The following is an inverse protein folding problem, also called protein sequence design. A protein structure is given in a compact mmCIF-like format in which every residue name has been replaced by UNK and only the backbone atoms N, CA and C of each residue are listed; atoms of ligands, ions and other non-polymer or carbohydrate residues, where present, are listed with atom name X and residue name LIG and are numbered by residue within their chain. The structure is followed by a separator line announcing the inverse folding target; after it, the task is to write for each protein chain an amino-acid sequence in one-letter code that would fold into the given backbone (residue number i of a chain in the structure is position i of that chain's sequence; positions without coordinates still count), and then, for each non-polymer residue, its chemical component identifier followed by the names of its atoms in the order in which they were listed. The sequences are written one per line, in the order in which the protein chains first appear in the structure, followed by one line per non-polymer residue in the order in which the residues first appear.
data_IF_170912782438
#
_entry.id   IF_170912782438
#
_cell.length_a   1.000
_cell.length_b   1.000
_cell.length_c   1.000
_cell.angle_alpha   90.00
_cell.angle_beta   90.00
_cell.angle_gamma   90.00
#
_symmetry.space_group_name_H-M   'P 1'
#
loop_
_entity.id
_entity.type
_entity.pdbx_description
1 polymer ?
#
# COMPACT_ATOMS: atom_id res chain seq x y z
N UNK A 1 2.08 -28.19 -2.25
CA UNK A 1 1.45 -27.22 -2.79
C UNK A 1 2.56 -26.82 -2.34
N UNK A 2 3.35 -26.23 -1.25
CA UNK A 2 4.20 -25.87 -0.73
C UNK A 2 5.35 -25.88 -1.47
N UNK A 3 5.86 -26.91 -2.05
CA UNK A 3 7.04 -27.49 -3.00
C UNK A 3 6.89 -27.17 -4.62
N UNK A 4 5.95 -26.72 -4.81
CA UNK A 4 5.62 -26.28 -6.71
C UNK A 4 5.31 -24.47 -6.26
N UNK A 5 5.50 -24.00 -5.01
CA UNK A 5 5.34 -22.25 -5.09
C UNK A 5 6.83 -21.93 -5.10
N UNK A 6 6.88 -20.98 -6.09
CA UNK A 6 7.74 -19.81 -6.47
C UNK A 6 7.51 -18.73 -6.43
N UNK A 7 8.76 -17.85 -5.80
CA UNK A 7 9.25 -16.20 -5.45
C UNK A 7 8.31 -15.55 -7.59
N UNK A 8 8.35 -15.06 -7.28
CA UNK A 8 7.80 -13.66 -8.90
C UNK A 8 8.82 -12.72 -8.27
N UNK A 9 9.38 -12.36 -9.39
CA UNK A 9 9.73 -10.51 -10.27
C UNK A 9 8.57 -10.03 -10.21
N UNK A 10 8.06 -8.86 -9.87
CA UNK A 10 7.27 -8.03 -11.00
C UNK A 10 7.67 -6.72 -10.97
N UNK A 11 6.93 -6.08 -11.74
CA UNK A 11 7.20 -4.71 -11.76
C UNK A 11 6.80 -4.00 -11.02
N UNK A 12 7.58 -2.77 -10.41
CA UNK A 12 6.81 -2.36 -9.74
C UNK A 12 5.92 -0.53 -10.37
N UNK A 13 4.40 -0.36 -9.45
CA UNK A 13 4.12 0.23 -9.97
C UNK A 13 4.49 1.97 -9.66
N UNK A 14 4.45 2.83 -10.15
CA UNK A 14 4.35 4.52 -9.57
C UNK A 14 3.82 5.23 -9.44
N UNK A 15 3.74 6.72 -8.99
CA UNK A 15 2.96 7.94 -9.63
C UNK A 15 4.14 9.15 -8.97
N UNK A 16 4.01 10.58 -10.12
CA UNK A 16 4.93 11.17 -9.62
C UNK A 16 4.39 12.14 -8.73
N UNK A 17 5.03 12.35 -7.53
CA UNK A 17 4.65 13.69 -6.59
C UNK A 17 5.54 14.64 -6.32
N UNK A 18 5.25 15.67 -6.53
CA UNK A 18 6.62 16.61 -6.02
C UNK A 18 7.44 16.77 -6.78
N UNK A 19 7.76 16.37 -7.81
CA UNK A 19 9.40 15.87 -8.46
C UNK A 19 10.10 14.88 -7.98
N UNK A 20 9.12 13.70 -7.41
CA UNK A 20 9.91 12.33 -7.11
C UNK A 20 8.66 11.42 -7.63
N UNK A 21 9.42 10.49 -8.31
CA UNK A 21 8.72 8.72 -8.27
C UNK A 21 8.41 8.37 -7.09
N UNK A 22 7.32 7.83 -6.60
CA UNK A 22 6.72 7.64 -5.56
C UNK A 22 6.76 5.77 -5.73
N UNK A 23 7.35 4.84 -5.67
CA UNK A 23 7.54 3.11 -6.47
C UNK A 23 6.86 2.60 -5.23
N UNK A 24 5.64 1.37 -5.44
CA UNK A 24 5.84 0.28 -4.95
C UNK A 24 5.28 -0.52 -5.57
N UNK A 25 5.00 -2.31 -4.69
CA UNK A 25 4.65 -3.21 -5.50
C UNK A 25 3.05 -3.12 -5.97
N UNK A 26 3.01 -4.51 -7.26
CA UNK A 26 1.39 -4.03 -7.58
C UNK A 26 0.48 -4.89 -6.42
N UNK A 27 -0.59 -4.49 -6.64
CA UNK A 27 -1.80 -5.23 -6.31
C UNK A 27 -1.24 -7.09 -6.44
N UNK A 28 -1.83 -7.86 -5.31
CA UNK A 28 -2.50 -8.03 -4.49
C UNK A 28 -2.37 -6.88 -3.00
N UNK A 29 -1.25 -6.59 -3.23
CA UNK A 29 -0.60 -4.88 -1.99
C UNK A 29 -1.24 -4.18 -2.06
N UNK A 30 -1.52 -3.56 -0.86
CA UNK A 30 -1.97 -2.31 -0.62
C UNK A 30 -1.21 -0.85 -0.81
N UNK A 31 0.16 -1.16 -1.43
CA UNK A 31 0.98 -0.18 -2.08
C UNK A 31 0.35 0.86 -2.34
N UNK A 32 -0.65 0.46 -3.49
CA UNK A 32 -1.22 1.01 -4.37
C UNK A 32 -2.45 2.22 -3.73
N UNK A 33 -3.00 1.88 -2.78
CA UNK A 33 -3.43 3.25 -1.96
C UNK A 33 -3.11 4.04 -1.55
N UNK A 34 -1.54 3.98 -1.21
CA UNK A 34 -0.85 5.49 -1.20
C UNK A 34 -0.59 5.95 -2.24
N UNK A 35 -0.25 5.58 -3.31
CA UNK A 35 -0.03 5.84 -4.37
C UNK A 35 -1.18 6.83 -5.29
N UNK A 36 -2.55 5.73 -4.86
CA UNK A 36 -3.76 6.69 -4.98
C UNK A 36 -4.15 8.16 -4.33
N UNK A 37 -3.77 8.10 -2.78
CA UNK A 37 -3.52 9.21 -2.08
C UNK A 37 -2.82 10.26 -1.95
N UNK A 38 -1.77 9.81 -2.70
CA UNK A 38 -0.15 10.90 -3.23
C UNK A 38 -1.23 11.86 -4.92
N UNK A 39 -1.53 10.70 -5.59
CA UNK A 39 -1.99 11.11 -7.45
C UNK A 39 -3.35 12.25 -6.66
N UNK A 40 -3.99 11.90 -5.37
CA UNK A 40 -5.49 12.89 -5.15
C UNK A 40 -4.46 14.27 -4.28
N UNK A 41 -3.75 14.09 -3.79
CA UNK A 41 -3.08 14.89 -2.82
C UNK A 41 -2.70 16.15 -4.19
N UNK A 42 -1.99 15.52 -5.55
CA UNK A 42 -1.57 16.44 -6.48
C UNK A 42 -2.19 18.07 -6.65
N UNK A 43 -3.21 17.76 -6.71
CA UNK A 43 -4.62 18.42 -6.73
C UNK A 43 -4.50 19.81 -5.96
N UNK A 44 -3.49 19.83 -4.91
CA UNK A 44 -3.73 20.59 -3.74
C UNK A 44 -3.00 21.15 -3.36
N UNK A 45 -2.58 22.65 -3.23
CA UNK A 45 -1.65 23.31 -2.75
C UNK A 45 -1.64 23.12 -1.25
N UNK A 46 -0.34 23.25 -0.06
CA UNK A 46 -0.03 22.76 1.48
C UNK A 46 0.79 23.95 1.64
N UNK A 47 -0.17 25.30 1.87
CA UNK A 47 0.28 26.33 2.29
C UNK A 47 1.53 26.04 3.60
N UNK A 48 1.34 25.43 4.32
CA UNK A 48 1.67 24.96 5.69
C UNK A 48 2.09 23.79 6.04
N UNK A 49 3.22 23.11 6.36
CA UNK A 49 3.07 21.54 7.09
C UNK A 49 2.39 21.43 8.06
N UNK A 50 2.08 20.84 9.25
CA UNK A 50 1.12 20.91 10.43
C UNK A 50 0.37 21.76 10.54
N UNK A 51 -0.39 22.16 9.54
CA UNK A 51 -1.93 22.65 9.65
C UNK A 51 -2.92 21.83 9.60
N UNK A 52 -4.03 21.97 9.72
CA UNK A 52 -5.38 21.47 9.82
C UNK A 52 -5.74 20.92 8.65
N UNK A 53 -5.53 22.50 7.53
CA UNK A 53 -6.16 21.70 6.35
C UNK A 53 -4.91 20.70 5.86
N UNK A 54 -3.52 20.90 5.90
CA UNK A 54 -2.57 19.87 5.36
C UNK A 54 -3.60 18.60 6.11
N UNK A 55 -3.51 18.58 7.39
CA UNK A 55 -3.99 16.63 7.83
C UNK A 55 -5.18 16.55 6.84
N UNK A 56 -6.08 17.76 7.23
CA UNK A 56 -7.55 16.96 6.80
C UNK A 56 -7.03 16.78 5.29
N UNK A 57 -6.43 17.31 4.54
CA UNK A 57 -6.53 16.32 2.97
C UNK A 57 -5.90 15.81 2.66
N UNK A 58 -5.12 15.64 3.98
CA UNK A 58 -4.07 13.75 3.62
C UNK A 58 -4.85 12.77 4.27
N UNK A 59 -5.57 13.11 5.07
CA UNK A 59 -6.68 12.00 5.80
C UNK A 59 -7.75 11.80 4.95
N UNK A 60 -8.44 12.80 4.46
CA UNK A 60 -9.51 12.43 3.29
C UNK A 60 -9.20 11.75 2.29
N UNK A 61 -8.07 12.18 1.57
CA UNK A 61 -7.26 11.69 0.33
C UNK A 61 -6.92 10.15 0.79
N UNK A 62 -6.25 9.53 1.90
CA UNK A 62 -6.13 8.64 2.52
C UNK A 62 -7.35 7.40 2.47
N UNK A 63 -8.20 8.02 3.39
CA UNK A 63 -9.70 7.19 3.38
C UNK A 63 -10.35 7.01 1.94
N UNK A 64 -10.28 8.14 1.17
CA UNK A 64 -11.06 7.46 -0.26
C UNK A 64 -9.90 6.79 -1.65
N UNK A 65 -8.69 6.55 -1.02
CA UNK A 65 -7.94 5.64 -1.42
C UNK A 65 -8.17 4.44 -1.32
N UNK A 66 -8.42 4.16 0.50
CA UNK A 66 -8.83 2.80 1.21
C UNK A 66 -10.57 2.58 0.96
N UNK A 67 -10.95 3.30 0.46
CA UNK A 67 -12.66 2.52 0.05
C UNK A 67 -12.23 2.03 -1.18
N UNK A 68 -11.52 3.13 -1.94
CA UNK A 68 -10.94 2.72 -3.38
C UNK A 68 -9.98 1.21 -3.58
N UNK A 69 -9.44 1.42 -2.67
CA UNK A 69 -8.69 -0.12 -2.87
C UNK A 69 -9.36 -1.43 -2.11
N UNK A 70 -9.80 -1.01 -1.33
CA UNK A 70 -11.24 -2.29 -0.77
C UNK A 70 -11.73 -2.55 -1.68
N UNK A 71 -12.46 -1.96 -2.34
CA UNK A 71 -13.32 -2.16 -3.20
C UNK A 71 -13.06 -2.80 -4.54
N UNK A 72 -11.94 -2.72 -4.96
CA UNK A 72 -11.00 -2.99 -6.19
C UNK A 72 -10.03 -3.70 -6.30
N UNK A 73 -9.27 -3.74 -4.99
CA UNK A 73 -8.04 -4.68 -4.95
C UNK A 73 -8.15 -5.56 -4.41
N UNK A 74 -7.69 -6.98 -5.33
CA UNK A 74 -7.06 -8.17 -4.88
C UNK A 74 -6.35 -8.85 -5.58
N UNK A 75 -6.32 -10.05 -5.88
CA UNK A 75 -4.84 -10.57 -6.73
C UNK A 75 -5.35 -10.28 -8.18
N UNK A 76 -4.53 -9.70 -8.70
CA UNK A 76 -5.01 -8.74 -10.38
C UNK A 76 -5.81 -10.07 -11.37
N UNK A 77 -5.48 -11.25 -11.03
CA UNK A 77 -6.11 -12.56 -11.89
C UNK A 77 -7.88 -12.39 -11.64
N UNK A 78 -7.72 -11.94 -10.54
CA UNK A 78 -9.22 -11.42 -10.50
C UNK A 78 -10.00 -10.32 -9.97
N UNK A 79 -9.58 -9.21 -10.36
CA UNK A 79 -9.90 -8.05 -10.70
C UNK A 79 -10.61 -7.38 -11.39
N UNK A 80 -11.67 -6.90 -11.44
CA UNK A 80 -12.79 -6.36 -12.77
C UNK A 80 -12.31 -5.43 -13.81
N UNK A 81 -11.12 -4.55 -13.22
CA UNK A 81 -10.73 -3.29 -13.74
C UNK A 81 -8.76 -3.74 -13.89
N UNK A 82 -8.44 -2.97 -14.45
CA UNK A 82 -6.96 -2.69 -14.72
C UNK A 82 -6.45 -1.46 -13.46
N UNK A 83 -5.49 -2.01 -12.65
CA UNK A 83 -5.26 -1.62 -11.68
C UNK A 83 -4.67 0.06 -12.12
N UNK A 84 -4.32 -0.17 -13.09
CA UNK A 84 -3.39 1.17 -13.54
C UNK A 84 -4.15 2.50 -13.89
N UNK A 85 -5.69 1.98 -14.24
CA UNK A 85 -6.69 2.91 -13.73
C UNK A 85 -6.76 3.65 -12.82
N UNK A 86 -6.40 3.46 -11.72
CA UNK A 86 -6.85 3.57 -10.25
C UNK A 86 -5.36 5.05 -9.94
N UNK A 87 -4.51 4.44 -10.79
CA UNK A 87 -3.42 5.78 -11.01
C UNK A 87 -3.38 6.85 -11.60
N UNK A 88 -4.05 6.75 -13.14
CA UNK A 88 -4.53 7.64 -13.98
C UNK A 88 -4.52 9.42 -12.98
N UNK A 89 -4.05 10.04 -13.63
CA UNK A 89 -3.76 12.04 -13.25
C UNK A 89 -5.86 11.91 -12.94
N UNK A 90 -6.11 11.81 -14.37
CA UNK A 90 -7.58 11.73 -14.06
C UNK A 90 -8.26 11.14 -13.10
N UNK A 91 -8.31 10.39 -12.60
CA UNK A 91 -8.94 9.55 -11.55
C UNK A 91 -8.26 10.29 -10.24
N UNK A 92 -7.00 10.72 -10.14
CA UNK A 92 -6.87 11.31 -8.73
C UNK A 92 -7.42 12.49 -8.82
N UNK A 93 -7.84 13.41 -9.94
CA UNK A 93 -8.39 14.73 -10.36
C UNK A 93 -9.82 14.66 -9.59
N UNK A 94 -10.90 13.48 -10.11
CA UNK A 94 -11.64 13.34 -10.26
C UNK A 94 -12.02 13.03 -8.41
N UNK A 95 -11.17 12.32 -7.83
CA UNK A 95 -11.28 12.23 -6.29
C UNK A 95 -11.08 13.33 -5.55
N UNK A 96 -9.84 13.80 -6.23
CA UNK A 96 -9.93 15.27 -5.19
C UNK A 96 -11.04 16.28 -5.40
N UNK A 97 -11.87 16.48 -6.54
CA UNK A 97 -12.76 17.16 -6.65
C UNK A 97 -14.17 16.92 -5.76
N UNK A 98 -14.17 15.64 -5.13
CA UNK A 98 -15.09 14.85 -4.43
C UNK A 98 -14.80 15.63 -2.66
N UNK A 99 -13.12 15.76 -2.39
CA UNK A 99 -13.00 16.51 -1.56
C UNK A 99 -13.75 17.48 -0.56
N UNK A 100 -14.85 17.33 0.31
CA UNK A 100 -15.07 18.45 1.12
C UNK A 100 -14.28 18.92 2.15
N UNK A 101 -14.28 20.50 2.38
CA UNK A 101 -14.32 20.79 3.56
C UNK A 101 -14.04 20.20 5.26
N UNK A 102 -14.97 19.34 5.27
CA UNK A 102 -15.25 18.51 6.65
C UNK A 102 -15.37 17.12 6.22
N UNK A 103 -14.81 16.82 7.56
CA UNK A 103 -14.57 15.12 7.52
C UNK A 103 -15.60 14.11 6.82
N UNK A 104 -15.40 13.42 6.43
CA UNK A 104 -16.48 12.17 6.15
C UNK A 104 -16.14 11.04 5.79
N UNK A 105 -17.22 10.09 6.57
CA UNK A 105 -16.64 8.56 7.13
C UNK A 105 -16.87 8.19 5.34
N UNK A 106 -16.16 7.50 5.01
CA UNK A 106 -16.13 6.43 4.04
C UNK A 106 -16.24 4.94 4.61
N UNK A 107 -16.95 4.23 4.22
CA UNK A 107 -17.43 3.09 4.87
C UNK A 107 -16.58 1.97 4.32
N UNK A 108 -15.63 1.67 5.35
CA UNK A 108 -14.92 0.23 5.67
C UNK A 108 -14.21 0.06 7.28
N UNK A 109 -13.79 -1.13 6.95
CA UNK A 109 -13.96 -1.56 8.55
C UNK A 109 -12.60 -1.26 9.43
N UNK A 110 -12.02 -1.34 10.71
CA UNK A 110 -11.66 -1.45 11.73
C UNK A 110 -10.31 -2.37 11.48
N UNK A 111 -8.92 -1.97 10.93
CA UNK A 111 -7.74 -2.86 10.72
C UNK A 111 -7.61 -3.75 12.05
N UNK A 112 -7.16 -4.87 11.83
CA UNK A 112 -6.61 -5.82 13.30
C UNK A 112 -5.37 -5.56 12.99
N UNK A 113 -4.50 -5.40 14.29
CA UNK A 113 -3.01 -5.25 15.07
C UNK A 113 -2.52 -6.05 14.10
N UNK A 114 -1.21 -5.92 13.65
CA UNK A 114 -0.26 -6.59 12.94
C UNK A 114 0.87 -7.02 13.54
N UNK A 115 1.66 -7.95 12.81
CA UNK A 115 3.10 -7.84 13.91
C UNK A 115 3.75 -7.87 12.17
N UNK A 116 5.15 -6.69 11.84
CA UNK A 116 5.67 -6.48 10.46
C UNK A 116 7.22 -6.17 10.69
N UNK A 117 8.02 -6.56 10.06
CA UNK A 117 9.44 -6.05 10.25
C UNK A 117 9.76 -5.59 9.31
N UNK A 118 10.35 -4.22 8.69
CA UNK A 118 10.76 -3.76 7.64
C UNK A 118 12.29 -3.15 7.82
N UNK A 119 12.97 -3.38 6.67
CA UNK A 119 14.35 -3.23 6.75
C UNK A 119 15.09 -2.44 5.10
N UNK A 120 15.65 -1.68 5.48
CA UNK A 120 16.20 -1.08 4.53
C UNK A 120 18.03 -0.73 4.02
N UNK A 121 18.50 -0.53 3.57
CA UNK A 121 20.09 -1.11 3.54
C UNK A 121 20.75 -0.54 1.69
N UNK A 122 21.88 0.19 1.87
CA UNK A 122 22.26 0.38 0.33
C UNK A 122 23.98 0.39 0.84
N UNK A 123 24.53 0.15 -0.77
CA UNK A 123 25.94 -0.08 -0.50
C UNK A 123 26.47 1.18 -0.67
N UNK A 124 28.01 1.10 -0.98
CA UNK A 124 28.82 2.31 -1.60
C UNK A 124 29.04 2.47 -3.51
N UNK A 125 28.16 1.24 -3.80
CA UNK A 125 27.98 1.48 -5.06
C UNK A 125 26.71 1.89 -5.51
N UNK A 126 25.71 2.22 -4.55
CA UNK A 126 24.43 2.57 -5.15
C UNK A 126 23.43 1.40 -5.66
N UNK A 127 23.36 -0.12 -4.75
CA UNK A 127 22.84 -1.02 -4.64
C UNK A 127 22.10 -0.52 -3.24
N UNK A 128 20.53 -0.29 -3.13
CA UNK A 128 19.82 -0.47 -2.51
C UNK A 128 18.65 -1.60 -2.23
N UNK A 129 18.11 -1.48 -0.84
CA UNK A 129 16.88 -2.49 -1.12
C UNK A 129 16.02 -2.31 -0.09
N UNK A 130 14.76 -2.51 -0.52
CA UNK A 130 13.33 -2.14 0.25
C UNK A 130 12.72 -3.06 0.69
N UNK A 131 12.95 -3.88 2.19
CA UNK A 131 12.82 -5.06 2.58
C UNK A 131 11.64 -5.05 3.47
N UNK A 132 10.81 -5.97 2.91
CA UNK A 132 9.84 -5.68 4.25
C UNK A 132 8.90 -7.89 4.32
N UNK A 133 9.05 -8.35 5.67
CA UNK A 133 8.37 -9.44 5.81
C UNK A 133 7.43 -9.29 6.98
N UNK A 134 6.60 -10.29 6.92
CA UNK A 134 5.53 -10.44 8.08
C UNK A 134 4.99 -11.65 8.46
N UNK A 135 4.53 -11.80 9.21
CA UNK A 135 3.43 -12.91 9.61
C UNK A 135 2.08 -12.88 9.48
N UNK A 136 1.45 -11.65 9.52
CA UNK A 136 0.65 -10.81 9.81
C UNK A 136 0.26 -10.51 11.18
N UNK A 137 -0.41 -11.48 11.50
CA UNK A 137 -0.86 -11.05 13.11
C UNK A 137 0.15 -12.49 14.09
N UNK A 138 0.84 -11.48 14.48
CA UNK A 138 1.67 -11.89 16.20
C UNK A 138 2.37 -12.97 15.14
N UNK A 139 2.25 -14.60 15.80
CA UNK A 139 3.09 -15.55 15.18
C UNK A 139 2.75 -16.18 13.98
N UNK A 140 1.47 -15.60 13.31
CA UNK A 140 1.01 -15.93 12.05
C UNK A 140 -0.06 -16.81 12.18
N UNK A 141 0.05 -18.32 11.56
CA UNK A 141 -0.88 -19.28 11.65
C UNK A 141 -0.01 -20.32 12.97
N UNK A 142 0.75 -19.95 13.79
CA UNK A 142 1.13 -21.13 14.77
C UNK A 142 1.77 -21.96 14.10
N UNK A 143 1.73 -22.10 12.88
CA UNK A 143 2.55 -23.70 12.63
C UNK A 143 4.04 -23.26 12.00
N UNK A 144 4.49 -24.07 12.30
CA UNK A 144 6.49 -23.90 12.48
C UNK A 144 6.57 -25.05 11.31
N UNK A 145 7.65 -25.02 10.20
CA UNK A 145 8.09 -26.72 9.11
C UNK A 145 8.85 -26.45 9.84
N UNK A 146 8.71 -28.17 10.28
CA UNK A 146 9.81 -28.58 10.36
C UNK A 146 11.34 -28.86 10.56
N UNK A 147 12.18 -28.64 11.25
CA UNK A 147 13.39 -28.37 10.77
C UNK A 147 14.46 -27.27 10.74
N UNK A 148 13.40 -26.48 10.16
CA UNK A 148 13.37 -24.98 9.12
C UNK A 148 13.49 -23.97 10.80
N UNK A 149 12.79 -24.14 11.72
CA UNK A 149 12.33 -22.89 12.25
C UNK A 149 11.28 -21.77 11.62
N UNK A 150 11.32 -21.73 10.56
CA UNK A 150 10.20 -20.89 9.83
C UNK A 150 8.60 -21.28 9.85
N UNK A 151 8.13 -20.03 10.52
CA UNK A 151 6.76 -19.96 10.72
C UNK A 151 5.85 -19.53 9.43
N UNK A 152 4.64 -19.93 9.44
CA UNK A 152 3.75 -19.43 8.38
C UNK A 152 2.71 -18.77 8.62
N UNK A 153 2.64 -17.84 8.07
CA UNK A 153 1.80 -16.65 8.05
C UNK A 153 0.34 -17.09 7.73
N UNK A 154 -0.52 -16.11 8.28
CA UNK A 154 -1.95 -16.32 8.59
C UNK A 154 -2.70 -14.86 8.03
N UNK A 155 -2.24 -14.66 6.53
CA UNK A 155 -3.01 -14.13 5.84
C UNK A 155 -4.14 -14.44 5.07
N UNK A 156 -4.21 -15.74 5.30
CA UNK A 156 -5.38 -16.56 4.73
C UNK A 156 -6.81 -15.42 5.47
N UNK A 157 -6.74 -14.88 7.05
CA UNK A 157 -7.43 -14.40 7.66
C UNK A 157 -7.95 -13.03 6.90
N UNK A 158 -7.52 -12.13 5.36
CA UNK A 158 -7.92 -11.52 5.15
C UNK A 158 -9.13 -12.01 3.54
N UNK A 159 -9.10 -13.01 3.66
CA UNK A 159 -10.41 -13.58 2.80
C UNK A 159 -11.89 -12.94 3.01
N UNK A 160 -12.73 -12.61 2.57
CA UNK A 160 -13.83 -12.71 2.80
C UNK A 160 -14.50 -13.43 2.40
N UNK A 161 -15.74 -14.58 3.25
CA UNK A 161 -16.65 -15.92 3.19
C UNK A 161 -17.53 -15.03 2.22
N UNK A 162 -17.87 -13.33 2.36
CA UNK A 162 -19.06 -13.04 1.42
C UNK A 162 -18.69 -13.78 -0.06
N UNK A 163 -19.34 -14.23 -0.89
CA UNK A 163 -19.14 -14.75 -2.14
C UNK A 163 -18.77 -12.69 -3.33
N UNK A 164 -19.85 -12.23 -3.00
CA UNK A 164 -19.90 -11.12 -3.47
C UNK A 164 -18.74 -9.76 -3.01
N UNK A 165 -17.47 -10.17 -2.03
CA UNK A 165 -16.66 -9.41 -1.84
C UNK A 165 -15.69 -9.91 -2.65
N UNK A 166 -14.94 -8.92 -3.48
CA UNK A 166 -13.71 -8.44 -4.34
C UNK A 166 -13.05 -9.95 -3.29
N UNK A 167 -12.45 -9.49 -2.50
CA UNK A 167 -11.41 -10.40 -1.67
C UNK A 167 -12.12 -12.03 -1.53
N UNK A 168 -13.15 -12.47 -1.78
CA UNK A 168 -13.92 -13.36 -1.42
C UNK A 168 -12.54 -15.08 -1.24
N UNK A 169 -13.14 -15.36 -0.96
CA UNK A 169 -12.24 -16.84 -0.82
C UNK A 169 -12.24 -17.39 -2.20
N UNK A 170 -11.08 -17.76 -3.03
CA UNK A 170 -11.35 -18.66 -4.08
C UNK A 170 -9.67 -19.42 -4.47
N UNK A 171 -10.07 -20.62 -4.94
CA UNK A 171 -8.66 -21.57 -4.91
C UNK A 171 -7.44 -21.04 -5.96
N UNK A 172 -6.32 -21.27 -5.20
CA UNK A 172 -5.60 -20.45 -6.04
C UNK A 172 -5.00 -18.86 -6.16
N UNK A 173 -5.92 -18.33 -5.47
CA UNK A 173 -6.20 -16.54 -5.39
C UNK A 173 -4.89 -16.15 -4.26
N UNK A 174 -4.30 -15.07 -4.53
CA UNK A 174 -3.84 -14.34 -3.02
C UNK A 174 -4.71 -13.37 -2.56
N UNK A 175 -4.82 -13.77 -1.34
CA UNK A 175 -5.65 -12.53 0.01
C UNK A 175 -5.26 -11.03 -0.59
N UNK A 176 -5.44 -9.87 -0.70
CA UNK A 176 -4.92 -8.68 0.14
C UNK A 176 -4.07 -8.65 1.21
N UNK A 177 -3.15 -7.60 0.54
CA UNK A 177 -1.90 -7.91 1.37
C UNK A 177 -1.03 -6.98 1.51
N UNK A 178 -1.01 -6.54 3.04
CA UNK A 178 -1.05 -5.39 4.21
C UNK A 178 0.61 -4.89 4.31
N UNK A 179 1.82 -5.60 3.47
CA UNK A 179 3.20 -5.23 3.51
C UNK A 179 3.28 -4.09 2.00
N UNK A 180 4.17 -3.18 1.86
CA UNK A 180 4.56 -2.44 1.05
C UNK A 180 5.76 -1.90 1.05
N UNK A 181 7.11 -2.68 1.02
CA UNK A 181 7.94 -1.82 0.59
C UNK A 181 7.84 -0.74 -0.05
N UNK A 182 8.33 0.44 -0.06
CA UNK A 182 8.40 1.71 -0.97
C UNK A 182 9.69 2.09 -1.32
N UNK A 183 9.88 2.89 -2.62
CA UNK A 183 11.19 3.34 -2.83
C UNK A 183 10.80 4.27 -3.69
N UNK A 184 11.96 5.53 -3.70
CA UNK A 184 11.75 6.90 -4.01
C UNK A 184 12.95 6.86 -5.20
N UNK A 185 12.67 7.44 -6.02
CA UNK A 185 13.26 7.69 -7.09
C UNK A 185 13.35 9.27 -7.74
N UNK A 186 14.21 9.97 -8.53
CA UNK A 186 14.13 11.38 -8.81
C UNK A 186 14.42 11.72 -10.01
N UNK A 187 14.39 11.54 -11.50
CA UNK A 187 14.82 12.13 -12.65
C UNK A 187 15.40 10.74 -12.93
N UNK A 188 14.86 9.87 -12.38
CA UNK A 188 15.11 8.10 -12.83
C UNK A 188 16.64 7.69 -11.99
N UNK A 189 16.75 8.56 -11.40
CA UNK A 189 17.88 8.17 -10.37
C UNK A 189 17.35 7.62 -8.99
N UNK A 190 17.81 6.43 -8.55
CA UNK A 190 17.43 6.45 -6.96
C UNK A 190 17.92 7.60 -5.92
N UNK A 191 16.77 7.67 -4.82
CA UNK A 191 16.84 8.32 -3.65
C UNK A 191 16.90 7.26 -2.68
N UNK A 192 16.23 6.88 -2.42
CA UNK A 192 16.48 5.49 -1.21
C UNK A 192 14.98 4.86 -1.02
N UNK A 193 15.17 3.48 -0.39
CA UNK A 193 14.49 2.59 0.04
C UNK A 193 13.45 3.57 1.27
N UNK A 194 11.88 2.82 1.55
CA UNK A 194 11.07 4.06 2.77
C UNK A 194 10.18 2.60 3.04
N UNK A 195 10.08 2.53 4.00
CA UNK A 195 8.88 2.20 4.32
C UNK A 195 8.54 2.21 6.09
N UNK A 196 7.20 1.39 6.34
CA UNK A 196 6.70 1.75 7.83
C UNK A 196 6.08 0.24 8.83
N UNK A 197 5.75 -0.57 9.25
CA UNK A 197 5.13 -1.16 9.94
C UNK A 197 4.12 -0.91 10.23
N UNK A 198 3.19 -1.72 10.53
CA UNK A 198 1.68 -1.63 11.35
C UNK A 198 0.84 -1.75 9.91
N UNK A 199 0.68 -3.38 9.58
CA UNK A 199 -0.52 -3.83 8.77
C UNK A 199 -1.48 -2.58 7.95
N UNK A 200 -2.26 -2.41 7.93
CA UNK A 200 -3.39 -1.34 7.26
C UNK A 200 -2.61 0.00 7.39
N UNK A 201 -2.14 0.31 8.77
CA UNK A 201 -1.61 1.46 8.75
C UNK A 201 -0.39 1.87 7.76
N UNK A 202 0.39 1.15 7.22
CA UNK A 202 1.16 1.51 6.48
C UNK A 202 0.95 2.46 5.68
N UNK A 203 0.33 2.55 4.70
CA UNK A 203 -0.08 3.65 3.48
C UNK A 203 -0.46 4.98 4.23
N UNK A 204 -0.90 5.09 5.46
CA UNK A 204 -0.88 6.48 6.15
C UNK A 204 0.28 6.57 6.55
N UNK A 205 0.98 6.04 7.53
CA UNK A 205 2.59 6.06 7.70
C UNK A 205 3.18 6.44 6.52
N UNK A 206 3.19 5.73 5.22
CA UNK A 206 3.75 6.07 4.05
C UNK A 206 3.86 7.62 3.59
N UNK A 207 2.27 7.56 3.37
CA UNK A 207 2.07 9.07 3.36
C UNK A 207 2.53 10.64 3.87
N UNK A 208 2.25 10.27 5.54
CA UNK A 208 2.67 11.17 6.20
C UNK A 208 4.24 11.50 5.69
N UNK A 209 5.54 10.49 5.53
CA UNK A 209 6.84 10.62 5.02
C UNK A 209 7.16 11.17 4.00
N UNK A 210 5.99 10.69 3.00
CA UNK A 210 6.27 10.40 1.55
C UNK A 210 5.60 12.43 1.12
N UNK A 211 4.64 12.60 1.39
CA UNK A 211 3.78 14.09 1.71
C UNK A 211 4.91 15.04 2.08
N UNK A 212 5.70 15.64 1.43
CA UNK A 212 7.15 16.47 2.18
C UNK A 212 6.21 17.63 1.51
N UNK A 213 6.06 18.10 3.19
CA UNK A 213 5.97 20.25 3.15
C UNK A 213 6.80 20.31 1.87
N UNK A 214 6.25 21.72 1.61
CA UNK A 214 6.97 22.66 0.85
C UNK A 214 7.81 23.33 1.66
N UNK A 215 9.52 23.12 1.82
CA UNK A 215 10.23 23.67 2.64
C UNK A 215 10.35 25.17 1.29
#
# INVERSE_FOLDING_TARGET
DLAAYKAQWVEPISVDYRGYQVCEIPPNGQGIAALMALNILKEFAFPEKDCAETYHRQLEAMKMAFADAFHYVTDPRFMKLDYHQLLEPDYGARRAAEMGETARIYSHAVPPKSGTVYLCCADGEGNMVSFIQSNYMGFGSGVVVRGTGISLQNRGHDFSLSPEDINALAPGKRSYHTIIPGFLMRSGTPVGPFGVMGGYMQPQGCLLFTAPSPR
#
